data_IF_046551234990
#
_entry.id   IF_046551234990
#
_cell.length_a   1.000
_cell.length_b   1.000
_cell.length_c   1.000
_cell.angle_alpha   90.00
_cell.angle_beta   90.00
_cell.angle_gamma   90.00
#
_symmetry.space_group_name_H-M   'P 1'
#
loop_
_entity.id
_entity.type
_entity.pdbx_description
1 polymer ?
#
# COMPACT_ATOMS: atom_id res chain seq x y z
N UNK A 1 -33.14 66.76 -2.95
CA UNK A 1 -33.59 65.77 -2.88
C UNK A 1 -33.66 64.61 -4.49
N UNK A 2 -33.18 63.72 -4.28
CA UNK A 2 -33.38 62.34 -5.02
C UNK A 2 -32.47 62.88 -6.57
N UNK A 3 -31.30 61.94 -6.25
CA UNK A 3 -30.79 61.64 -7.66
C UNK A 3 -31.65 60.04 -7.44
N UNK A 4 -31.56 59.83 -8.59
CA UNK A 4 -31.87 58.64 -9.79
C UNK A 4 -30.72 58.10 -10.93
N UNK A 5 -30.13 57.45 -10.42
CA UNK A 5 -28.84 56.18 -11.24
C UNK A 5 -29.94 55.01 -10.96
N UNK A 6 -30.23 54.36 -12.27
CA UNK A 6 -30.79 52.97 -12.53
C UNK A 6 -29.01 52.33 -13.02
N UNK A 7 -28.75 51.26 -11.89
CA UNK A 7 -27.65 50.64 -12.21
C UNK A 7 -28.10 49.52 -12.72
N UNK A 8 -27.82 48.80 -14.13
CA UNK A 8 -28.37 47.97 -14.71
C UNK A 8 -27.06 47.24 -13.96
N UNK A 9 -28.14 46.14 -13.38
CA UNK A 9 -27.15 44.38 -12.72
C UNK A 9 -26.83 43.99 -14.13
N UNK A 10 -25.65 44.25 -14.84
CA UNK A 10 -25.03 42.87 -15.41
C UNK A 10 -24.62 41.76 -14.47
N UNK A 11 -25.39 40.25 -14.43
CA UNK A 11 -24.62 39.63 -14.01
C UNK A 11 -23.94 38.70 -14.79
N UNK A 12 -22.37 39.29 -14.06
CA UNK A 12 -21.05 37.97 -14.56
C UNK A 12 -21.40 36.70 -15.08
N UNK A 13 -21.16 36.45 -16.12
CA UNK A 13 -20.91 35.22 -17.14
C UNK A 13 -20.48 34.41 -15.68
N UNK A 14 -21.17 33.27 -15.28
CA UNK A 14 -20.85 32.17 -14.42
C UNK A 14 -19.70 31.03 -14.84
N UNK A 15 -18.51 31.28 -14.74
CA UNK A 15 -17.46 30.91 -15.27
C UNK A 15 -17.89 28.79 -14.91
N UNK A 16 -18.39 28.47 -15.66
CA UNK A 16 -18.43 26.99 -15.91
C UNK A 16 -17.27 25.80 -16.05
N UNK A 17 -16.79 25.80 -14.34
CA UNK A 17 -14.99 24.99 -14.35
C UNK A 17 -14.99 25.46 -12.83
N UNK A 18 -15.39 24.11 -12.39
CA UNK A 18 -15.05 24.08 -11.11
C UNK A 18 -15.81 22.15 -10.13
N UNK A 19 -16.40 21.94 -10.79
CA UNK A 19 -17.05 20.20 -11.00
C UNK A 19 -15.90 19.18 -11.23
N UNK A 20 -15.24 19.08 -11.80
CA UNK A 20 -13.86 18.15 -11.91
C UNK A 20 -13.11 17.92 -10.76
N UNK A 21 -12.86 19.35 -10.32
CA UNK A 21 -11.58 18.96 -9.13
C UNK A 21 -12.73 18.78 -7.86
N UNK A 22 -13.60 18.53 -7.32
CA UNK A 22 -14.91 18.15 -6.62
C UNK A 22 -14.92 17.10 -6.53
N UNK A 23 -15.05 15.85 -7.94
CA UNK A 23 -15.20 14.83 -7.90
C UNK A 23 -14.42 13.82 -7.97
N UNK A 24 -12.71 14.69 -8.46
CA UNK A 24 -11.45 13.66 -8.59
C UNK A 24 -11.13 13.34 -7.20
N UNK A 25 -11.54 14.37 -5.98
CA UNK A 25 -10.92 13.88 -4.42
C UNK A 25 -11.87 12.76 -4.07
N UNK A 26 -12.83 12.59 -3.73
CA UNK A 26 -13.69 11.35 -3.71
C UNK A 26 -13.39 10.48 -4.45
N UNK A 27 -12.95 10.07 -5.85
CA UNK A 27 -11.83 8.97 -6.29
C UNK A 27 -10.84 8.81 -6.14
N UNK A 28 -9.59 9.69 -5.79
CA UNK A 28 -8.51 9.49 -4.88
C UNK A 28 -8.85 9.05 -3.89
N UNK A 29 -9.51 9.52 -2.77
CA UNK A 29 -9.47 8.51 -1.43
C UNK A 29 -10.14 7.42 -1.50
N UNK A 30 -10.67 7.19 -2.82
CA UNK A 30 -11.24 5.53 -2.67
C UNK A 30 -10.14 4.66 -3.09
N UNK A 31 -9.32 5.22 -4.14
CA UNK A 31 -8.44 4.48 -4.92
C UNK A 31 -7.13 3.92 -4.25
N UNK A 32 -6.63 5.06 -3.08
CA UNK A 32 -5.97 5.01 -2.00
C UNK A 32 -6.60 4.15 -0.81
N UNK A 33 -7.69 3.70 -0.95
CA UNK A 33 -8.20 2.76 0.21
C UNK A 33 -8.11 1.34 -0.55
N UNK A 34 -8.36 1.50 -1.74
CA UNK A 34 -8.04 0.15 -1.67
C UNK A 34 -6.90 -0.33 -2.26
N UNK A 35 -5.78 0.67 -2.81
CA UNK A 35 -4.86 -0.08 -2.07
C UNK A 35 -4.24 -0.27 -1.17
N UNK A 36 -4.96 0.62 -0.11
CA UNK A 36 -4.26 0.02 1.75
C UNK A 36 -4.80 -1.23 1.77
N UNK A 37 -6.32 -1.73 1.65
CA UNK A 37 -6.95 -2.64 1.59
C UNK A 37 -6.32 -3.86 1.26
N UNK A 38 -5.58 -3.65 -0.18
CA UNK A 38 -5.03 -4.62 -0.98
C UNK A 38 -3.76 -5.03 -0.16
N UNK A 39 -2.75 -3.86 0.47
CA UNK A 39 -1.51 -3.91 0.65
C UNK A 39 -1.59 -4.63 1.84
N UNK A 40 -2.76 -4.33 2.90
CA UNK A 40 -3.09 -5.21 4.19
C UNK A 40 -2.96 -6.62 3.98
N UNK A 41 -3.78 -7.11 2.76
CA UNK A 41 -4.31 -8.38 2.47
C UNK A 41 -3.54 -9.24 1.98
N UNK A 42 -1.89 -7.98 1.07
CA UNK A 42 -0.76 -8.96 0.89
C UNK A 42 -0.13 -9.19 1.88
N UNK A 43 0.04 -8.48 2.75
CA UNK A 43 0.96 -8.45 4.20
C UNK A 43 0.27 -9.66 5.00
N UNK A 44 -0.83 -9.55 4.84
CA UNK A 44 -1.36 -10.75 5.48
C UNK A 44 -1.33 -12.57 5.15
N UNK A 45 -1.51 -12.39 3.57
CA UNK A 45 -0.93 -13.71 3.08
C UNK A 45 0.45 -13.67 2.86
N UNK A 46 1.28 -12.50 2.96
CA UNK A 46 2.83 -12.98 3.17
C UNK A 46 3.42 -13.21 4.29
N UNK A 47 2.68 -13.06 5.39
CA UNK A 47 2.72 -13.65 6.97
C UNK A 47 1.97 -15.06 7.52
N UNK A 48 1.52 -15.70 6.03
CA UNK A 48 0.81 -17.00 6.46
C UNK A 48 1.92 -18.21 5.89
N UNK A 49 1.57 -19.10 6.86
CA UNK A 49 2.77 -20.33 6.76
C UNK A 49 2.19 -21.40 5.53
N UNK A 50 1.58 -20.88 4.20
CA UNK A 50 0.99 -22.29 3.60
C UNK A 50 2.01 -22.28 2.74
N UNK A 51 2.33 -23.08 2.32
CA UNK A 51 3.01 -24.28 1.11
C UNK A 51 2.49 -22.86 -0.28
N UNK A 52 1.19 -22.42 -0.37
CA UNK A 52 0.61 -22.32 -1.41
C UNK A 52 1.34 -21.57 -2.50
N UNK A 53 2.32 -20.83 -2.08
CA UNK A 53 3.35 -20.32 -2.91
C UNK A 53 3.81 -20.83 -3.87
N UNK A 54 4.14 -22.10 -3.08
CA UNK A 54 4.83 -23.69 -3.66
C UNK A 54 4.09 -24.43 -5.19
N UNK A 55 2.67 -24.17 -4.93
CA UNK A 55 1.73 -24.68 -5.79
C UNK A 55 2.01 -23.85 -7.28
N UNK A 56 2.99 -23.26 -7.76
CA UNK A 56 3.16 -23.04 -8.68
C UNK A 56 2.57 -23.15 -10.13
N UNK A 57 1.80 -24.40 -10.13
CA UNK A 57 0.93 -24.15 -11.32
C UNK A 57 -0.56 -23.82 -11.31
N UNK A 58 -0.95 -23.14 -10.44
CA UNK A 58 -2.57 -22.86 -10.13
C UNK A 58 -3.03 -21.66 -10.03
N UNK A 59 -1.55 -20.49 -9.79
CA UNK A 59 -2.29 -19.37 -9.34
C UNK A 59 -1.40 -18.95 -10.26
N UNK A 60 -2.01 -18.25 -10.82
CA UNK A 60 -1.19 -16.35 -11.92
C UNK A 60 -1.33 -15.25 -11.46
N UNK A 61 -0.88 -14.63 -10.95
CA UNK A 61 -0.98 -13.25 -10.18
C UNK A 61 -0.87 -12.62 -11.17
N UNK A 62 -1.61 -12.01 -12.50
CA UNK A 62 -0.92 -11.51 -13.75
C UNK A 62 -1.81 -10.02 -13.50
N UNK A 63 -2.64 -9.76 -12.91
CA UNK A 63 -3.24 -8.64 -12.03
C UNK A 63 -2.26 -7.89 -11.29
N UNK A 64 -1.98 -8.29 -10.46
CA UNK A 64 -0.76 -8.16 -9.06
C UNK A 64 0.53 -7.71 -10.07
N UNK A 65 0.99 -8.70 -10.69
CA UNK A 65 2.16 -7.98 -11.54
C UNK A 65 1.89 -6.96 -12.35
N UNK A 66 0.32 -6.70 -12.99
CA UNK A 66 0.30 -5.90 -13.78
C UNK A 66 0.35 -4.23 -13.40
N UNK A 67 -0.32 -4.48 -11.70
CA UNK A 67 -0.13 -3.31 -11.04
C UNK A 67 1.07 -3.17 -10.89
N UNK A 68 1.90 -4.10 -10.21
CA UNK A 68 3.15 -3.62 -9.35
C UNK A 68 3.86 -3.04 -10.33
N UNK A 69 4.12 -3.22 -11.48
CA UNK A 69 5.00 -2.47 -12.95
C UNK A 69 3.93 -1.32 -13.29
N UNK A 70 2.74 -1.48 -13.05
CA UNK A 70 2.11 0.40 -13.18
C UNK A 70 2.64 1.03 -12.56
N UNK A 71 2.83 0.71 -10.48
CA UNK A 71 3.00 1.63 -9.44
C UNK A 71 4.17 2.04 -9.54
N UNK A 72 5.31 0.86 -10.36
CA UNK A 72 7.03 1.27 -10.32
C UNK A 72 7.38 1.63 -11.22
N UNK A 73 6.29 1.79 -12.73
CA UNK A 73 6.80 3.02 -13.27
C UNK A 73 6.58 4.26 -12.76
N UNK A 74 5.55 4.73 -11.83
CA UNK A 74 5.43 5.75 -11.58
C UNK A 74 6.46 6.37 -10.73
N UNK A 75 6.79 5.05 -9.17
CA UNK A 75 7.60 5.22 -8.62
C UNK A 75 9.07 5.70 -9.38
N UNK A 76 9.45 5.45 -10.25
CA UNK A 76 11.08 5.70 -10.85
C UNK A 76 11.06 6.56 -12.02
N UNK A 77 9.79 7.02 -12.60
CA UNK A 77 9.76 8.31 -13.19
C UNK A 77 9.99 9.53 -12.51
N UNK A 78 10.92 10.59 -13.00
CA UNK A 78 10.95 12.24 -12.64
C UNK A 78 9.90 12.83 -13.08
N UNK A 79 8.38 12.14 -14.05
CA UNK A 79 7.50 12.51 -14.50
C UNK A 79 6.69 11.57 -14.53
N UNK A 80 5.18 12.15 -14.12
CA UNK A 80 4.22 13.17 -14.30
C UNK A 80 2.81 12.74 -14.32
N UNK A 81 2.11 13.14 -12.91
CA UNK A 81 0.26 12.23 -12.64
C UNK A 81 0.42 11.56 -11.99
N UNK A 82 -0.68 11.54 -10.71
CA UNK A 82 -1.23 10.62 -10.60
C UNK A 82 -1.62 9.55 -11.51
N UNK A 83 -1.63 8.37 -11.23
CA UNK A 83 -2.50 7.46 -12.18
C UNK A 83 -3.88 7.43 -11.75
N UNK A 84 -4.81 7.54 -12.94
CA UNK A 84 -6.28 6.88 -13.08
C UNK A 84 -6.40 6.52 -12.01
N UNK A 85 -7.15 7.07 -10.76
CA UNK A 85 -8.50 6.41 -9.65
C UNK A 85 -8.88 5.43 -10.46
N UNK A 86 -9.67 5.38 -11.53
CA UNK A 86 -10.35 4.45 -11.79
C UNK A 86 -9.53 3.15 -12.34
N UNK A 87 -8.66 3.45 -12.74
CA UNK A 87 -7.89 2.67 -13.28
C UNK A 87 -7.38 1.78 -12.07
N UNK A 88 -6.97 2.02 -11.10
CA UNK A 88 -6.07 1.72 -9.98
C UNK A 88 -7.22 0.74 -8.65
N UNK A 89 -8.63 1.60 -8.70
CA UNK A 89 -9.25 1.13 -8.07
C UNK A 89 -9.76 -0.71 -9.09
N UNK A 90 -9.89 -0.52 -10.32
CA UNK A 90 -9.93 -1.80 -11.19
C UNK A 90 -9.24 -2.80 -11.13
N UNK A 91 -7.74 -2.28 -11.22
CA UNK A 91 -6.61 -3.17 -11.19
C UNK A 91 -6.37 -3.85 -10.03
N UNK A 92 -6.64 -2.91 -8.44
CA UNK A 92 -6.17 -3.29 -7.15
C UNK A 92 -7.47 -4.55 -6.79
N UNK A 93 -9.32 -4.16 -7.48
CA UNK A 93 -10.27 -5.18 -7.53
C UNK A 93 -9.77 -6.94 -8.28
N UNK A 94 -9.33 -6.46 -9.29
CA UNK A 94 -8.40 -7.11 -10.25
C UNK A 94 -7.78 -8.36 -9.43
N UNK A 95 -6.66 -7.18 -8.81
CA UNK A 95 -5.85 -8.11 -7.84
C UNK A 95 -6.27 -8.97 -6.14
N UNK A 96 -7.77 -8.19 -6.15
CA UNK A 96 -8.22 -9.05 -5.12
C UNK A 96 -9.31 -10.65 -5.72
N UNK A 97 -9.32 -10.59 -6.45
CA UNK A 97 -9.75 -11.94 -7.25
C UNK A 97 -8.54 -13.41 -7.60
N UNK A 98 -7.62 -12.29 -7.86
CA UNK A 98 -6.14 -13.47 -7.95
C UNK A 98 -5.96 -13.94 -6.54
N UNK A 99 -6.13 -13.42 -5.77
CA UNK A 99 -5.55 -13.50 -4.22
C UNK A 99 -6.85 -14.31 -3.62
N UNK A 100 -8.06 -14.84 -3.76
CA UNK A 100 -9.33 -14.85 -3.23
C UNK A 100 -8.90 -16.80 -2.97
N UNK A 101 -8.30 -17.20 -4.07
CA UNK A 101 -8.29 -18.70 -4.04
C UNK A 101 -6.70 -18.69 -2.83
N UNK A 102 -5.96 -18.41 -3.05
CA UNK A 102 -4.79 -18.25 -2.09
C UNK A 102 -5.47 -18.15 -0.53
N UNK A 103 -6.00 -17.33 -0.35
CA UNK A 103 -6.77 -16.85 1.21
C UNK A 103 -7.41 -18.00 1.85
N UNK A 104 -8.21 -18.52 0.46
CA UNK A 104 -9.51 -19.71 0.96
C UNK A 104 -8.30 -20.79 1.40
N UNK A 105 -7.50 -21.12 0.24
CA UNK A 105 -6.37 -22.29 0.70
C UNK A 105 -5.57 -22.21 2.25
N UNK A 106 -5.43 -20.77 2.67
CA UNK A 106 -5.02 -20.28 3.79
C UNK A 106 -6.20 -20.55 4.82
N UNK A 107 -7.08 -20.55 4.77
CA UNK A 107 -8.31 -20.32 5.54
C UNK A 107 -8.39 -21.84 6.06
N UNK A 108 -8.79 -22.63 4.87
CA UNK A 108 -9.03 -23.71 5.31
C UNK A 108 -7.61 -24.93 5.94
N UNK A 109 -6.42 -24.33 5.92
CA UNK A 109 -5.55 -25.15 6.44
C UNK A 109 -4.86 -24.76 8.19
N UNK A 110 -5.57 -23.79 8.30
CA UNK A 110 -5.58 -23.07 9.95
C UNK A 110 -3.98 -22.84 10.34
N UNK A 111 -3.00 -22.11 9.55
CA UNK A 111 -1.82 -21.74 9.09
C UNK A 111 -1.63 -20.84 9.18
N UNK A 112 -2.13 -19.17 9.27
CA UNK A 112 -2.08 -18.39 9.47
C UNK A 112 -1.31 -17.33 10.62
N UNK A 113 -0.72 -18.57 11.35
CA UNK A 113 0.35 -17.98 12.46
C UNK A 113 1.81 -18.83 12.90
N UNK A 114 1.29 -19.74 12.06
CA UNK A 114 2.58 -20.56 12.34
C UNK A 114 3.88 -19.78 11.87
N UNK A 115 4.98 -20.83 11.84
CA UNK A 115 6.04 -20.61 11.18
C UNK A 115 6.43 -21.42 10.33
N UNK A 116 6.95 -20.52 8.72
CA UNK A 116 7.87 -21.68 8.09
C UNK A 116 9.00 -21.21 7.94
N UNK A 117 9.63 -22.56 7.39
CA UNK A 117 11.45 -22.93 6.94
C UNK A 117 11.43 -21.65 5.61
N UNK A 118 12.74 -20.89 5.81
CA UNK A 118 13.14 -20.00 4.84
C UNK A 118 13.13 -20.90 3.72
N UNK A 119 13.01 -20.43 2.42
CA UNK A 119 12.89 -20.94 1.19
C UNK A 119 14.49 -20.82 0.56
N UNK A 120 15.20 -21.74 -0.08
CA UNK A 120 16.18 -21.13 -0.58
C UNK A 120 16.11 -20.22 -1.76
N UNK A 121 15.06 -20.03 -2.35
CA UNK A 121 14.30 -19.30 -3.32
C UNK A 121 13.10 -18.89 -3.37
N UNK A 122 12.52 -17.83 -3.54
CA UNK A 122 10.94 -17.54 -3.54
C UNK A 122 10.65 -17.62 -4.59
N UNK A 123 9.41 -18.30 -4.85
CA UNK A 123 8.66 -18.61 -5.78
C UNK A 123 8.18 -16.98 -6.54
N UNK A 124 7.99 -16.97 -8.43
CA UNK A 124 7.70 -15.75 -9.10
C UNK A 124 5.88 -14.94 -7.80
N UNK A 125 5.84 -15.74 -7.80
CA UNK A 125 4.41 -15.57 -7.11
C UNK A 125 4.50 -14.92 -5.87
N UNK A 126 5.45 -15.54 -4.83
CA UNK A 126 5.36 -14.46 -3.93
C UNK A 126 6.85 -13.58 -3.87
N UNK A 127 7.73 -13.26 -4.93
CA UNK A 127 8.57 -11.98 -5.67
C UNK A 127 7.04 -11.22 -5.86
N UNK A 128 6.10 -11.58 -7.03
CA UNK A 128 5.37 -10.32 -7.32
C UNK A 128 4.41 -9.95 -5.99
N UNK A 129 4.16 -10.36 -4.95
CA UNK A 129 3.23 -10.00 -3.81
C UNK A 129 4.04 -8.90 -2.93
N UNK A 130 5.50 -9.08 -2.76
CA UNK A 130 6.95 -8.75 -1.96
C UNK A 130 6.74 -7.44 -2.66
N UNK A 131 6.91 -7.28 -4.49
CA UNK A 131 7.67 -6.10 -4.91
C UNK A 131 5.72 -5.19 -5.12
N UNK A 132 4.89 -5.97 -5.22
CA UNK A 132 3.77 -4.92 -5.03
C UNK A 132 3.40 -4.13 -4.02
N UNK A 133 3.59 -5.23 -2.95
CA UNK A 133 3.38 -4.37 -1.61
C UNK A 133 4.45 -3.37 -1.58
N UNK A 134 5.39 -3.52 -1.73
CA UNK A 134 6.63 -2.43 -1.85
C UNK A 134 6.24 -0.79 -2.75
N UNK A 135 5.68 -1.56 -3.97
CA UNK A 135 5.08 -0.41 -4.80
C UNK A 135 3.80 0.38 -4.08
N UNK A 136 3.11 -0.24 -3.38
CA UNK A 136 1.80 0.04 -3.02
C UNK A 136 2.43 0.88 -1.68
N UNK A 137 3.00 0.65 -1.12
CA UNK A 137 3.33 2.11 -0.12
C UNK A 137 4.27 3.12 -0.84
N UNK A 138 5.07 2.93 -1.55
CA UNK A 138 5.90 3.78 -2.07
C UNK A 138 5.29 4.83 -2.79
N UNK A 139 3.73 4.37 -3.71
CA UNK A 139 2.91 5.11 -4.12
C UNK A 139 2.14 5.91 -3.88
N UNK A 140 1.59 5.46 -2.64
CA UNK A 140 0.59 6.30 -1.75
C UNK A 140 1.47 7.08 -0.86
N UNK A 141 2.90 7.05 -0.29
CA UNK A 141 3.60 8.03 -0.17
C UNK A 141 3.83 9.35 -0.72
N UNK A 142 4.10 8.61 -2.21
CA UNK A 142 4.59 9.77 -3.37
C UNK A 142 3.00 10.98 -3.41
N UNK A 143 2.23 10.04 -2.80
CA UNK A 143 0.69 11.04 -2.81
C UNK A 143 0.57 11.65 -1.66
N UNK A 144 1.45 11.58 -0.79
CA UNK A 144 1.25 12.25 0.58
C UNK A 144 3.01 12.59 0.69
N UNK A 145 3.85 13.30 -0.11
CA UNK A 145 4.63 14.02 -0.04
C UNK A 145 5.12 14.35 1.28
N UNK A 146 4.31 15.03 2.48
CA UNK A 146 4.87 15.80 3.43
C UNK A 146 4.54 14.78 4.47
N UNK A 147 3.91 13.91 4.52
CA UNK A 147 3.55 12.14 5.59
C UNK A 147 5.01 11.74 5.04
N UNK A 148 5.33 11.44 3.92
CA UNK A 148 6.73 10.57 3.91
C UNK A 148 7.78 11.13 3.74
N UNK A 149 8.19 12.28 4.45
CA UNK A 149 8.95 13.27 4.46
C UNK A 149 9.39 13.12 6.55
N UNK A 150 8.49 12.45 6.97
CA UNK A 150 7.77 12.49 8.62
C UNK A 150 8.69 11.24 9.12
N UNK A 151 9.65 11.26 10.03
CA UNK A 151 10.62 9.83 10.84
C UNK A 151 9.56 8.96 10.96
N UNK A 152 8.11 8.73 11.21
CA UNK A 152 7.40 7.97 12.05
C UNK A 152 7.17 7.33 10.56
N UNK A 153 6.69 7.84 9.72
CA UNK A 153 6.55 7.22 8.04
C UNK A 153 7.60 5.90 7.63
N UNK A 154 8.82 6.50 7.33
CA UNK A 154 9.91 5.89 7.71
C UNK A 154 10.07 4.74 8.48
N UNK A 155 9.73 4.75 9.97
CA UNK A 155 9.93 4.14 11.09
C UNK A 155 8.62 2.79 10.71
N UNK A 156 7.95 3.21 10.31
CA UNK A 156 6.37 2.21 10.10
C UNK A 156 6.61 1.50 8.98
N UNK A 157 7.46 2.22 7.95
CA UNK A 157 7.78 1.22 6.83
C UNK A 157 8.93 0.55 7.10
N UNK A 158 9.83 0.48 7.93
CA UNK A 158 11.10 -0.46 8.74
C UNK A 158 10.27 -1.40 9.44
N UNK A 159 9.36 -0.95 10.37
CA UNK A 159 8.78 -2.07 11.21
C UNK A 159 8.13 -2.97 10.08
N UNK A 160 7.27 -2.79 9.72
CA UNK A 160 6.58 -3.40 8.42
C UNK A 160 7.39 -4.50 7.34
N UNK A 161 8.54 -4.34 7.41
CA UNK A 161 9.40 -4.87 6.30
C UNK A 161 9.73 -5.80 7.84
N UNK A 162 10.24 -5.64 8.50
CA UNK A 162 11.23 -6.48 9.30
C UNK A 162 10.13 -7.56 10.27
N UNK A 163 8.42 -7.09 10.22
CA UNK A 163 7.92 -7.70 10.68
C UNK A 163 7.54 -8.70 9.77
N UNK A 164 7.36 -8.69 8.12
CA UNK A 164 7.74 -9.86 7.40
C UNK A 164 8.91 -10.74 7.47
N UNK A 165 9.93 -10.61 8.17
CA UNK A 165 11.15 -11.37 8.83
C UNK A 165 10.66 -12.12 9.45
N UNK A 166 9.52 -12.30 10.24
CA UNK A 166 9.21 -12.83 11.67
C UNK A 166 8.27 -14.39 11.23
N UNK A 167 7.87 -14.59 10.06
CA UNK A 167 7.49 -15.51 9.27
C UNK A 167 8.28 -16.60 9.27
N UNK A 168 9.49 -16.44 9.31
CA UNK A 168 10.48 -17.43 9.34
C UNK A 168 11.11 -18.24 10.87
N UNK A 169 10.97 -19.39 10.62
CA UNK A 169 11.77 -20.34 11.55
C UNK A 169 12.87 -20.90 10.92
N UNK A 170 13.91 -20.22 12.00
CA UNK A 170 15.36 -20.52 11.51
C UNK A 170 16.05 -20.70 12.48
N UNK A 171 17.09 -21.72 11.91
CA UNK A 171 17.81 -22.68 12.82
C UNK A 171 18.46 -21.98 14.38
N UNK A 172 19.04 -20.59 13.99
CA UNK A 172 19.38 -19.56 14.95
C UNK A 172 18.83 -19.17 15.94
N UNK A 173 18.51 -19.60 17.33
CA UNK A 173 17.95 -19.10 18.38
C UNK A 173 18.37 -17.24 18.67
N UNK A 174 19.93 -16.92 18.15
CA UNK A 174 20.12 -15.68 18.17
C UNK A 174 19.33 -14.37 17.46
N UNK A 175 18.98 -15.43 16.03
CA UNK A 175 18.32 -14.47 14.83
C UNK A 175 16.96 -13.87 15.77
N UNK A 176 16.30 -14.70 16.38
CA UNK A 176 14.73 -14.69 16.63
C UNK A 176 15.33 -13.58 17.92
N UNK A 177 16.13 -13.48 18.68
CA UNK A 177 16.24 -12.75 19.78
C UNK A 177 16.41 -11.35 18.90
N UNK A 178 17.55 -10.81 18.16
CA UNK A 178 17.65 -9.92 17.61
C UNK A 178 16.39 -9.37 16.32
N UNK A 179 15.69 -10.12 16.33
CA UNK A 179 14.68 -9.49 15.37
C UNK A 179 13.60 -9.29 16.34
N UNK A 180 13.38 -9.29 17.25
CA UNK A 180 12.44 -9.26 18.31
C UNK A 180 13.42 -8.15 19.48
N UNK A 181 14.41 -7.89 19.40
CA UNK A 181 14.80 -6.56 20.05
C UNK A 181 14.87 -6.03 18.94
N UNK A 182 15.47 -5.88 17.59
CA UNK A 182 15.04 -4.59 16.60
C UNK A 182 13.33 -3.97 16.69
N UNK A 183 12.59 -4.96 16.61
CA UNK A 183 11.05 -4.39 16.43
C UNK A 183 10.79 -3.57 17.82
N UNK A 184 11.12 -4.34 18.80
CA UNK A 184 11.13 -3.41 19.89
C UNK A 184 11.70 -1.79 19.97
N UNK A 185 12.57 -1.82 19.45
CA UNK A 185 13.51 -0.89 19.19
C UNK A 185 13.36 0.35 18.63
N UNK A 186 12.62 -0.32 17.46
CA UNK A 186 11.48 0.70 15.91
C UNK A 186 10.50 1.28 16.46
N UNK A 187 9.53 0.38 17.29
CA UNK A 187 8.42 0.65 18.23
C UNK A 187 8.42 1.81 19.17
N UNK A 188 9.57 1.68 19.65
CA UNK A 188 10.44 2.44 20.88
C UNK A 188 10.64 4.25 19.97
N UNK A 189 11.86 3.95 18.67
CA UNK A 189 11.93 5.51 17.89
C UNK A 189 10.61 5.84 17.31
N UNK A 190 9.48 4.81 16.85
CA UNK A 190 8.60 5.41 16.18
C UNK A 190 7.27 6.04 17.10
N UNK A 191 7.15 5.53 18.23
CA UNK A 191 6.57 6.24 19.41
C UNK A 191 7.34 7.57 19.90
N UNK A 192 8.79 7.58 19.81
CA UNK A 192 8.98 9.05 20.47
C UNK A 192 9.12 9.72 19.36
N UNK A 193 9.09 9.18 17.80
CA UNK A 193 9.23 10.31 16.57
C UNK A 193 7.50 11.39 16.53
N UNK A 194 6.49 10.06 17.29
CA UNK A 194 5.22 11.02 16.91
C UNK A 194 4.63 11.64 18.48
N UNK A 195 5.81 11.85 19.58
CA UNK A 195 5.32 12.40 20.29
C UNK A 195 6.76 14.15 20.13
N UNK A 196 7.66 13.74 19.33
CA UNK A 196 8.74 14.78 19.07
C UNK A 196 8.08 16.28 18.83
N UNK A 197 7.95 17.37 19.48
CA UNK A 197 7.33 18.88 19.24
C UNK A 197 7.89 19.08 17.89
N UNK A 198 6.59 19.40 17.21
CA UNK A 198 6.73 20.20 15.90
C UNK A 198 7.69 21.40 15.86
N UNK A 199 8.94 21.97 15.70
CA UNK A 199 9.69 22.77 16.23
C UNK A 199 8.92 24.13 14.48
#
# INVERSE_FOLDING_TARGET
MRFARGEAFMSTPQRRGDDKESEMGPLVTKSNADLRALGNRIERLLMSTVSAFEAEVKMKLYGCYGLSHLLASHCMGHQTGRCDPEVISWMAEGCGYELDPLELAIEESDEWFKRRLMPSEFSANELTLRALLTHIHRYLEGDEPEYSALPVAELDRLMQRVRLLEVWELRDAGYQKALCAALKNLQRARDAAEYEPRN
#
